data_IF_075444594210
#
_entry.id   IF_075444594210
#
_cell.length_a   1.000
_cell.length_b   1.000
_cell.length_c   1.000
_cell.angle_alpha   90.00
_cell.angle_beta   90.00
_cell.angle_gamma   90.00
#
_symmetry.space_group_name_H-M   'P 1'
#
loop_
_entity.id
_entity.type
_entity.pdbx_description
1 polymer ?
#
# COMPACT_ATOMS: atom_id res chain seq x y z
N UNK A 1 -0.70 20.52 23.45
CA UNK A 1 -1.99 20.46 22.85
C UNK A 1 -2.15 21.69 21.50
N UNK A 2 -1.87 21.06 20.12
CA UNK A 2 -2.05 22.42 19.35
C UNK A 2 -3.43 22.29 18.79
N UNK A 3 -3.91 23.18 18.13
CA UNK A 3 -5.63 23.62 17.83
C UNK A 3 -5.25 23.82 16.75
N UNK A 4 -5.80 23.01 15.57
CA UNK A 4 -5.95 23.36 13.98
C UNK A 4 -7.26 23.90 14.20
N UNK A 5 -7.69 24.44 13.31
CA UNK A 5 -8.75 24.93 12.88
C UNK A 5 -9.32 25.44 11.25
N UNK A 6 -9.85 24.21 10.75
CA UNK A 6 -10.38 24.51 9.52
C UNK A 6 -11.60 24.63 8.90
N UNK A 7 -11.38 25.54 7.96
CA UNK A 7 -13.17 25.99 7.62
C UNK A 7 -13.58 24.98 6.08
N UNK A 8 -14.55 24.25 6.45
CA UNK A 8 -14.83 23.37 5.69
C UNK A 8 -16.37 23.45 5.57
N UNK A 9 -17.22 23.02 4.63
CA UNK A 9 -18.37 23.33 3.49
C UNK A 9 -19.28 22.08 5.14
N UNK A 10 -20.48 22.75 5.30
CA UNK A 10 -21.19 22.30 6.64
C UNK A 10 -21.97 20.71 6.00
N UNK A 11 -21.81 20.66 5.06
CA UNK A 11 -22.60 18.94 4.44
C UNK A 11 -21.39 18.44 4.05
N UNK A 12 -20.13 18.50 4.58
CA UNK A 12 -18.73 17.78 4.53
C UNK A 12 -18.68 17.61 6.12
N UNK A 13 -18.75 18.33 6.82
CA UNK A 13 -18.92 18.36 8.14
C UNK A 13 -19.85 17.39 8.60
N UNK A 14 -21.23 17.23 8.50
CA UNK A 14 -22.01 16.32 9.00
C UNK A 14 -21.92 14.72 8.40
N UNK A 15 -21.81 14.74 7.18
CA UNK A 15 -20.93 13.33 6.44
C UNK A 15 -19.72 12.73 7.30
N UNK A 16 -18.36 13.31 7.60
CA UNK A 16 -17.70 13.38 8.23
C UNK A 16 -18.34 12.38 9.43
N UNK A 17 -18.98 13.65 10.62
CA UNK A 17 -19.46 12.79 11.93
C UNK A 17 -20.41 11.80 11.98
N UNK A 18 -20.84 11.78 10.38
CA UNK A 18 -21.74 10.28 10.87
C UNK A 18 -21.07 8.83 10.28
N UNK A 19 -20.12 8.96 9.42
CA UNK A 19 -19.15 8.32 10.03
C UNK A 19 -17.88 7.94 10.89
N UNK A 20 -17.40 9.13 11.59
CA UNK A 20 -16.96 9.18 12.52
C UNK A 20 -17.81 7.85 13.58
N UNK A 21 -18.82 8.26 13.72
CA UNK A 21 -19.79 7.30 14.68
C UNK A 21 -20.38 5.99 13.98
N UNK A 22 -20.23 5.71 13.16
CA UNK A 22 -20.67 4.36 12.65
C UNK A 22 -18.72 3.72 12.62
N UNK A 23 -17.96 4.41 12.55
CA UNK A 23 -16.75 3.90 13.00
C UNK A 23 -16.12 4.16 14.44
N UNK A 24 -16.90 4.16 15.10
CA UNK A 24 -16.39 4.18 16.62
C UNK A 24 -15.41 5.23 16.88
N UNK A 25 -14.70 5.96 16.25
CA UNK A 25 -13.66 6.77 16.05
C UNK A 25 -13.89 8.42 16.06
N UNK A 26 -13.82 9.22 16.72
CA UNK A 26 -14.16 10.45 16.86
C UNK A 26 -12.56 11.16 15.65
N UNK A 27 -13.95 12.02 15.30
CA UNK A 27 -13.63 13.30 14.03
C UNK A 27 -12.05 13.35 13.81
N UNK A 28 -11.74 13.61 15.16
CA UNK A 28 -10.24 14.50 15.45
C UNK A 28 -9.08 13.26 14.89
N UNK A 29 -9.69 12.48 15.48
CA UNK A 29 -8.55 10.57 15.34
C UNK A 29 -8.70 10.65 13.88
N UNK A 30 -9.90 10.51 13.00
CA UNK A 30 -9.87 10.29 12.07
C UNK A 30 -9.00 11.27 10.99
N UNK A 31 -8.68 12.76 11.13
CA UNK A 31 -8.35 13.89 10.44
C UNK A 31 -6.75 13.84 10.63
N UNK A 32 -6.70 13.01 11.84
CA UNK A 32 -5.17 13.29 12.54
C UNK A 32 -4.30 12.10 12.05
N UNK A 33 -4.68 10.83 12.04
CA UNK A 33 -4.37 9.16 10.99
C UNK A 33 -4.33 10.03 10.05
N UNK A 34 -5.46 10.92 8.91
CA UNK A 34 -5.20 11.26 7.99
C UNK A 34 -3.57 11.54 7.35
N UNK A 35 -3.43 13.12 7.94
CA UNK A 35 -2.52 13.83 8.16
C UNK A 35 -1.50 13.19 8.65
N UNK A 36 -1.28 12.31 9.05
CA UNK A 36 0.03 11.31 9.61
C UNK A 36 0.28 10.85 8.29
N UNK A 37 -0.89 9.80 7.55
CA UNK A 37 -0.39 9.11 6.28
C UNK A 37 0.25 10.09 5.13
N UNK A 38 -0.47 11.26 5.11
CA UNK A 38 0.36 12.01 4.26
C UNK A 38 1.70 12.15 4.43
N UNK A 39 2.06 12.29 5.68
CA UNK A 39 3.33 13.12 6.06
C UNK A 39 4.20 11.76 6.20
N UNK A 40 3.71 10.10 6.19
CA UNK A 40 4.25 8.94 6.57
C UNK A 40 5.07 8.70 4.96
N UNK A 41 4.28 9.23 4.21
CA UNK A 41 4.13 8.53 2.72
C UNK A 41 5.89 9.41 2.16
N UNK A 42 6.14 10.30 2.46
CA UNK A 42 7.70 10.49 2.64
C UNK A 42 8.67 9.63 2.70
N UNK A 43 8.96 8.84 4.19
CA UNK A 43 9.84 8.36 4.31
C UNK A 43 9.86 6.92 4.04
N UNK A 44 8.52 6.60 3.45
CA UNK A 44 8.81 5.12 3.38
C UNK A 44 9.27 4.83 1.53
N UNK A 45 9.58 5.40 0.95
CA UNK A 45 10.77 4.76 -0.39
C UNK A 45 11.95 3.99 -0.27
N UNK A 46 12.30 4.05 1.44
CA UNK A 46 13.27 3.51 2.06
C UNK A 46 12.74 2.69 2.99
N UNK A 47 12.90 1.16 1.74
CA UNK A 47 12.81 -0.14 2.70
C UNK A 47 11.50 -0.61 3.11
N UNK A 48 10.55 -0.99 1.98
CA UNK A 48 9.83 -2.43 1.81
C UNK A 48 10.44 -3.26 1.98
N UNK A 49 10.93 -3.64 3.26
CA UNK A 49 11.61 -5.24 3.57
C UNK A 49 10.73 -6.31 2.89
N UNK A 50 11.14 -7.09 2.17
CA UNK A 50 10.17 -8.13 1.97
C UNK A 50 9.32 -8.59 2.93
N UNK A 51 8.33 -9.31 3.32
CA UNK A 51 7.90 -9.88 4.54
C UNK A 51 8.62 -11.00 4.61
N UNK A 52 8.61 -11.22 6.28
CA UNK A 52 9.30 -12.15 6.69
C UNK A 52 9.44 -13.59 6.01
N UNK A 53 8.21 -14.46 5.61
CA UNK A 53 8.17 -15.65 4.52
C UNK A 53 8.45 -15.40 2.98
N UNK A 54 8.62 -14.31 2.49
CA UNK A 54 9.25 -13.62 1.52
C UNK A 54 10.95 -13.87 1.19
N UNK A 55 11.81 -13.33 2.81
CA UNK A 55 13.10 -13.49 3.12
C UNK A 55 13.61 -14.76 3.24
N UNK A 56 12.69 -15.83 3.71
CA UNK A 56 12.45 -17.32 4.37
C UNK A 56 12.38 -18.15 2.76
N UNK A 57 11.66 -17.59 2.15
CA UNK A 57 11.51 -18.47 0.79
C UNK A 57 12.35 -17.96 -0.08
N UNK A 58 13.35 -17.16 -0.34
CA UNK A 58 13.94 -15.90 -1.09
C UNK A 58 15.62 -17.12 -1.45
N UNK A 59 15.51 -17.90 -2.02
CA UNK A 59 16.64 -18.83 -2.52
C UNK A 59 16.24 -20.19 -2.13
N UNK A 60 15.04 -20.43 -1.86
CA UNK A 60 14.65 -21.99 -1.93
C UNK A 60 14.29 -22.46 -2.88
N UNK A 61 14.24 -21.77 -4.02
CA UNK A 61 13.47 -22.26 -5.79
C UNK A 61 15.21 -22.21 -6.21
N UNK A 62 15.54 -23.33 -6.56
CA UNK A 62 16.79 -23.66 -7.43
C UNK A 62 16.87 -22.66 -8.69
N UNK A 63 17.57 -21.43 -8.40
CA UNK A 63 17.86 -21.41 -9.87
C UNK A 63 18.41 -22.32 -11.01
N UNK A 64 17.67 -22.63 -12.37
CA UNK A 64 18.31 -23.31 -13.34
C UNK A 64 19.85 -22.30 -13.63
N UNK A 65 20.94 -23.32 -14.08
CA UNK A 65 22.20 -22.88 -14.35
C UNK A 65 22.08 -21.89 -15.32
N UNK A 66 21.68 -22.07 -16.91
CA UNK A 66 21.26 -21.68 -17.65
C UNK A 66 20.16 -20.74 -17.73
N UNK A 67 20.65 -19.38 -17.12
CA UNK A 67 19.39 -18.24 -17.04
C UNK A 67 19.07 -17.61 -18.62
N UNK A 68 18.03 -17.91 -19.26
CA UNK A 68 18.08 -17.01 -20.20
C UNK A 68 18.30 -15.47 -19.55
N UNK A 69 17.86 -14.43 -20.22
CA UNK A 69 17.61 -13.09 -19.77
C UNK A 69 16.10 -12.76 -19.30
N UNK A 70 16.24 -12.43 -18.06
CA UNK A 70 14.92 -12.36 -17.06
C UNK A 70 13.51 -11.69 -18.20
N UNK A 71 14.29 -10.76 -19.28
CA UNK A 71 13.14 -10.70 -20.04
C UNK A 71 12.66 -11.78 -21.27
N UNK A 72 13.42 -12.38 -21.93
CA UNK A 72 13.06 -13.44 -22.80
C UNK A 72 11.99 -14.56 -21.86
N UNK A 73 12.41 -15.37 -20.55
CA UNK A 73 11.57 -15.49 -19.82
C UNK A 73 10.18 -15.39 -19.62
N UNK A 74 10.35 -13.64 -19.39
CA UNK A 74 9.12 -13.65 -18.69
C UNK A 74 8.33 -13.28 -20.07
N UNK A 75 8.57 -12.69 -21.70
CA UNK A 75 7.92 -13.09 -22.62
C UNK A 75 7.43 -14.65 -22.94
N UNK A 76 7.90 -15.95 -22.68
CA UNK A 76 8.42 -17.08 -23.36
C UNK A 76 6.33 -17.38 -22.16
N UNK A 77 6.33 -16.56 -20.74
CA UNK A 77 5.66 -16.91 -19.84
C UNK A 77 4.07 -16.34 -19.73
N UNK A 78 3.97 -14.95 -20.64
CA UNK A 78 3.14 -14.31 -20.74
C UNK A 78 2.52 -15.18 -22.29
N UNK A 79 3.19 -15.68 -23.26
CA UNK A 79 2.63 -16.06 -24.73
C UNK A 79 2.28 -17.39 -24.41
N UNK A 80 3.08 -18.44 -23.24
CA UNK A 80 1.95 -19.67 -22.48
C UNK A 80 0.93 -19.59 -21.87
N UNK A 81 0.70 -18.34 -20.63
CA UNK A 81 0.00 -17.62 -20.34
C UNK A 81 -1.41 -17.71 -21.33
N UNK A 82 -1.31 -17.07 -22.08
CA UNK A 82 -2.29 -16.08 -22.81
C UNK A 82 -2.63 -16.79 -23.92
N UNK A 83 -1.56 -17.33 -24.97
CA UNK A 83 -1.81 -17.86 -26.11
C UNK A 83 -1.44 -19.18 -26.41
N UNK A 84 -1.10 -19.87 -25.88
CA UNK A 84 -1.10 -21.32 -25.91
C UNK A 84 -2.77 -21.97 -25.06
N UNK A 85 -3.77 -22.16 -26.01
CA UNK A 85 -5.00 -22.54 -26.12
C UNK A 85 -5.04 -24.16 -25.97
#
# INVERSE_FOLDING_TARGET
>A
MNKLTLSINQAVIDRAKEYAKSNGKSLSKIVEEYLKSLSNNKKREKSKSPHRIVMELKGSVGMPKETKPYKEMLQDALIEKYLKK
#
